data_IF_285785063676
#
_entry.id   IF_285785063676
#
_cell.length_a   1.000
_cell.length_b   1.000
_cell.length_c   1.000
_cell.angle_alpha   90.00
_cell.angle_beta   90.00
_cell.angle_gamma   90.00
#
_symmetry.space_group_name_H-M   'P 1'
#
loop_
_entity.id
_entity.type
_entity.pdbx_description
1 polymer ?
#
# COMPACT_ATOMS: atom_id res chain seq x y z
N UNK A 1 -48.32 25.45 16.68
CA UNK A 1 -48.53 25.02 17.41
C UNK A 1 -48.07 23.25 17.51
N UNK A 2 -47.46 22.18 17.70
CA UNK A 2 -45.56 22.55 17.05
C UNK A 2 -45.37 21.64 16.53
N UNK A 3 -44.10 21.38 15.91
CA UNK A 3 -43.52 20.59 15.42
C UNK A 3 -42.53 19.70 15.91
N UNK A 4 -41.88 18.89 15.79
CA UNK A 4 -40.58 18.15 16.02
C UNK A 4 -40.82 16.27 15.53
N UNK A 5 -40.64 16.54 14.57
CA UNK A 5 -38.85 16.07 14.00
C UNK A 5 -38.63 14.44 14.42
N UNK A 6 -38.82 13.45 13.16
CA UNK A 6 -38.16 12.17 13.30
C UNK A 6 -36.89 12.00 14.22
N UNK A 7 -36.67 11.05 14.89
CA UNK A 7 -35.93 10.90 15.76
C UNK A 7 -34.71 9.62 15.13
N UNK A 8 -33.93 10.20 14.17
CA UNK A 8 -33.09 10.06 13.53
C UNK A 8 -31.86 9.30 14.23
N UNK A 9 -31.78 7.82 15.29
CA UNK A 9 -30.47 7.98 16.15
C UNK A 9 -29.31 7.39 14.98
N UNK A 10 -28.63 8.48 14.59
CA UNK A 10 -27.66 8.68 14.94
C UNK A 10 -26.42 6.79 14.56
N UNK A 11 -26.53 6.36 13.64
CA UNK A 11 -25.07 5.32 13.02
C UNK A 11 -24.76 6.41 11.97
N UNK A 12 -24.18 6.97 12.01
CA UNK A 12 -22.60 7.74 11.30
C UNK A 12 -21.45 7.94 12.21
N UNK A 13 -21.16 6.82 12.56
CA UNK A 13 -19.71 6.51 12.52
C UNK A 13 -19.42 6.51 11.22
N UNK A 14 -18.74 7.99 10.84
CA UNK A 14 -18.17 8.35 10.09
C UNK A 14 -17.14 7.65 9.22
N UNK A 15 -17.80 7.00 8.10
CA UNK A 15 -17.10 6.05 6.86
C UNK A 15 -15.67 7.61 6.71
N UNK A 16 -15.03 7.95 7.06
CA UNK A 16 -13.86 8.49 6.97
C UNK A 16 -13.79 7.85 5.73
N UNK A 17 -14.20 8.69 4.72
CA UNK A 17 -13.93 8.43 2.96
C UNK A 17 -12.33 8.65 2.90
N UNK A 18 -11.81 7.27 3.55
CA UNK A 18 -10.10 7.28 3.03
C UNK A 18 -10.32 7.48 1.72
N UNK A 19 -9.96 8.58 1.03
CA UNK A 19 -9.51 7.87 -0.66
C UNK A 19 -8.61 7.07 -0.06
N UNK A 20 -8.86 5.95 -1.11
CA UNK A 20 -8.00 4.89 -0.67
C UNK A 20 -6.35 5.50 -1.38
N UNK A 21 -5.63 5.33 -0.44
CA UNK A 21 -4.09 5.92 -0.39
C UNK A 21 -3.45 5.09 -1.68
N UNK A 22 -3.50 5.87 -2.71
CA UNK A 22 -3.33 5.33 -3.93
C UNK A 22 -1.89 4.53 -3.81
N UNK A 23 -2.05 3.14 -3.88
CA UNK A 23 -0.94 2.36 -4.23
C UNK A 23 -0.12 2.47 -5.46
N UNK A 24 1.04 2.80 -5.59
CA UNK A 24 1.93 3.72 -6.88
C UNK A 24 2.26 2.55 -7.10
N UNK A 25 2.25 0.89 -6.63
CA UNK A 25 2.61 -0.01 -7.59
C UNK A 25 1.23 -1.05 -7.61
N UNK A 26 0.94 -1.87 -8.61
CA UNK A 26 -0.21 -2.61 -8.55
C UNK A 26 0.38 -4.40 -8.02
N UNK A 27 -0.87 -4.81 -7.38
CA UNK A 27 -0.40 -5.97 -7.38
C UNK A 27 -0.25 -7.13 -8.49
N UNK A 28 0.57 -7.95 -8.70
CA UNK A 28 0.93 -8.82 -9.62
C UNK A 28 2.28 -7.87 -10.49
N UNK A 29 3.12 -6.36 -9.91
CA UNK A 29 3.55 -5.83 -10.57
C UNK A 29 4.96 -6.43 -9.73
N UNK A 30 6.31 -6.33 -10.81
CA UNK A 30 7.37 -6.64 -9.90
C UNK A 30 7.88 -5.26 -9.68
N UNK A 31 8.98 -5.44 -8.46
CA UNK A 31 9.81 -4.28 -7.68
C UNK A 31 10.53 -4.94 -7.27
N UNK A 32 11.81 -3.65 -7.37
CA UNK A 32 12.94 -4.15 -6.77
C UNK A 32 13.06 -3.56 -4.92
N UNK A 33 13.78 -4.07 -4.20
CA UNK A 33 13.98 -3.65 -2.78
C UNK A 33 15.30 -4.16 -2.21
N UNK A 34 15.46 -2.87 -2.37
CA UNK A 34 17.11 -3.00 -1.68
C UNK A 34 17.24 -3.40 -0.05
N UNK A 35 17.94 -4.30 0.15
CA UNK A 35 18.19 -4.76 1.18
C UNK A 35 19.30 -4.42 2.10
N UNK A 36 18.95 -3.28 2.65
CA UNK A 36 20.64 -3.41 3.50
C UNK A 36 21.38 -2.06 3.03
N UNK A 37 22.94 -1.90 3.40
CA UNK A 37 23.97 -1.24 3.03
C UNK A 37 24.54 -2.07 2.03
N UNK A 38 24.31 -3.41 1.70
CA UNK A 38 25.09 -3.65 0.52
C UNK A 38 23.93 -3.53 -0.48
N UNK A 39 24.68 -3.31 -1.93
CA UNK A 39 23.26 -2.58 -2.72
C UNK A 39 22.74 -3.77 -3.23
N UNK A 40 22.22 -5.17 -3.02
CA UNK A 40 21.94 -6.28 -3.23
C UNK A 40 20.52 -5.71 -3.94
N UNK A 41 19.97 -5.49 -4.81
CA UNK A 41 18.98 -4.96 -5.55
C UNK A 41 17.85 -6.66 -5.56
N UNK A 42 17.26 -6.83 -4.70
CA UNK A 42 16.72 -8.47 -5.16
C UNK A 42 15.07 -8.03 -5.41
N UNK A 43 14.57 -8.59 -6.88
CA UNK A 43 13.56 -8.37 -7.01
C UNK A 43 12.13 -9.45 -6.51
N UNK A 44 11.38 -8.44 -6.46
CA UNK A 44 10.03 -9.04 -5.74
C UNK A 44 8.67 -8.95 -6.49
N UNK A 45 7.98 -9.65 -5.62
CA UNK A 45 6.24 -9.33 -6.72
C UNK A 45 5.80 -9.18 -5.96
N UNK A 46 4.57 -7.66 -6.20
CA UNK A 46 3.78 -7.71 -5.03
C UNK A 46 2.62 -8.35 -5.21
N UNK A 47 2.25 -9.14 -4.23
CA UNK A 47 0.96 -9.92 -3.92
C UNK A 47 -0.02 -9.17 -3.25
N UNK A 48 -0.34 -8.16 -2.72
CA UNK A 48 -1.28 -7.25 -2.28
C UNK A 48 -0.74 -6.04 -1.37
N UNK A 49 -1.90 -5.17 -1.83
CA UNK A 49 -1.89 -4.27 -0.97
C UNK A 49 -2.63 -3.82 0.30
N UNK A 50 -1.41 -3.46 0.92
CA UNK A 50 -2.24 -3.65 2.59
C UNK A 50 -2.29 -2.14 3.16
N UNK A 51 -3.69 -1.95 3.76
CA UNK A 51 -4.00 -0.44 4.33
C UNK A 51 -2.90 0.45 4.89
N UNK A 52 -2.86 1.76 4.56
CA UNK A 52 -2.20 2.47 5.43
C UNK A 52 -2.84 2.92 7.06
N UNK A 53 -2.08 2.15 7.94
CA UNK A 53 -2.26 2.07 9.26
C UNK A 53 -1.81 3.63 9.72
N UNK A 54 -1.86 4.41 9.37
CA UNK A 54 -1.35 6.19 9.48
C UNK A 54 0.45 6.54 9.38
N UNK A 55 0.67 4.91 8.98
CA UNK A 55 2.58 5.14 8.86
C UNK A 55 2.97 4.97 7.41
N UNK A 56 2.22 5.00 6.30
CA UNK A 56 2.67 4.49 5.15
C UNK A 56 2.09 3.89 4.39
N UNK A 57 1.50 2.98 3.01
CA UNK A 57 1.19 2.43 2.36
C UNK A 57 2.26 1.07 2.75
N UNK A 58 1.65 0.07 2.75
CA UNK A 58 2.29 -0.95 3.20
C UNK A 58 1.95 -2.04 1.97
N UNK A 59 3.21 -2.89 1.22
CA UNK A 59 2.66 -3.87 0.32
C UNK A 59 3.08 -5.38 0.62
N UNK A 60 2.34 -6.47 0.89
CA UNK A 60 3.22 -7.63 0.91
C UNK A 60 3.60 -7.95 -0.58
N UNK A 61 5.17 -8.61 -0.25
CA UNK A 61 5.90 -9.23 -1.32
C UNK A 61 6.07 -10.47 -1.60
N UNK A 62 6.40 -11.00 -2.85
CA UNK A 62 7.13 -12.48 -2.77
C UNK A 62 8.03 -12.41 -3.33
N UNK A 63 9.76 -12.63 -2.90
CA UNK A 63 10.81 -13.01 -3.81
C UNK A 63 10.75 -13.99 -4.70
N UNK A 64 10.66 -13.58 -5.75
CA UNK A 64 10.69 -14.26 -7.17
C UNK A 64 11.85 -15.26 -7.14
N UNK A 65 13.30 -15.19 -6.61
CA UNK A 65 14.29 -16.11 -6.37
C UNK A 65 14.07 -16.94 -5.63
N UNK A 66 13.66 -16.66 -4.40
CA UNK A 66 13.66 -17.72 -3.43
C UNK A 66 12.02 -18.05 -2.61
N UNK A 67 11.41 -17.82 -3.09
CA UNK A 67 9.69 -17.68 -2.81
C UNK A 67 9.54 -17.17 -1.54
N UNK A 68 10.09 -16.63 -0.60
CA UNK A 68 9.93 -15.74 0.82
C UNK A 68 8.93 -14.83 0.55
N UNK A 69 8.03 -14.54 1.41
CA UNK A 69 7.03 -12.97 1.55
C UNK A 69 7.52 -12.45 2.63
N UNK A 70 7.26 -11.02 2.19
CA UNK A 70 7.78 -10.13 2.66
C UNK A 70 6.41 -8.99 2.83
N UNK A 71 6.41 -8.28 3.81
CA UNK A 71 6.07 -7.20 4.03
C UNK A 71 7.19 -6.01 4.31
N UNK A 72 6.47 -5.03 3.40
CA UNK A 72 7.41 -3.62 2.84
C UNK A 72 6.84 -2.42 2.78
N UNK A 73 7.24 -1.19 3.14
CA UNK A 73 6.66 -0.24 2.76
C UNK A 73 6.99 0.41 1.06
N UNK A 74 5.92 1.61 0.53
CA UNK A 74 5.83 2.21 -0.69
C UNK A 74 7.52 2.44 -0.30
N UNK A 75 7.83 3.34 0.25
CA UNK A 75 9.26 4.09 0.44
C UNK A 75 10.51 3.36 0.05
N UNK A 76 10.03 1.85 0.68
CA UNK A 76 11.38 1.00 0.27
C UNK A 76 11.26 0.61 -0.93
N UNK A 77 10.56 0.40 -2.18
CA UNK A 77 10.50 -0.13 -3.35
C UNK A 77 10.88 0.99 -4.14
N UNK A 78 11.13 0.13 -5.36
CA UNK A 78 11.78 1.43 -6.46
C UNK A 78 11.22 0.17 -7.27
N UNK A 79 10.84 1.18 -8.84
CA UNK A 79 10.30 0.61 -9.91
C UNK A 79 11.75 -0.24 -10.53
N UNK A 80 11.44 -1.49 -10.87
CA UNK A 80 12.70 -2.01 -11.77
C UNK A 80 13.29 -1.59 -12.82
N UNK A 81 12.25 -1.12 -13.65
CA UNK A 81 12.43 0.33 -14.90
C UNK A 81 12.28 1.34 -14.71
N UNK A 82 13.25 1.43 -13.59
CA UNK A 82 13.35 3.59 -13.03
C UNK A 82 14.97 3.73 -13.73
N UNK A 83 14.92 3.20 -14.88
CA UNK A 83 16.58 4.12 -15.85
C UNK A 83 15.66 5.00 -17.04
N UNK A 84 14.82 5.36 -17.48
CA UNK A 84 14.36 6.14 -18.48
C UNK A 84 13.44 7.61 -17.49
N UNK A 85 13.99 8.45 -17.48
CA UNK A 85 13.71 9.76 -17.90
C UNK A 85 14.95 10.59 -17.83
N UNK A 86 15.19 10.71 -19.21
CA UNK A 86 16.16 11.69 -19.77
C UNK A 86 15.49 12.81 -19.63
#
# INVERSE_FOLDING_TARGET
MGDVISAAGRFRGAARIFSPASHKFAVGASVVYRMGHQSEKVLFRVLRHLPDGGQGLQYRLKCETDGHERVTFEAALEHPESEKAT
#
